data_IF_858973510814
#
_entry.id   IF_858973510814
#
_cell.length_a   1.000
_cell.length_b   1.000
_cell.length_c   1.000
_cell.angle_alpha   90.00
_cell.angle_beta   90.00
_cell.angle_gamma   90.00
#
_symmetry.space_group_name_H-M   'P 1'
#
loop_
_entity.id
_entity.type
_entity.pdbx_description
1 polymer ?
#
# COMPACT_ATOMS: atom_id res chain seq x y z
N UNK A 1 12.48 -17.08 -11.82
CA UNK A 1 12.27 -15.75 -12.37
C UNK A 1 11.19 -14.86 -11.70
N UNK A 2 11.26 -14.45 -10.54
CA UNK A 2 10.21 -13.56 -9.86
C UNK A 2 9.67 -12.44 -10.58
N UNK A 3 8.47 -13.04 -11.19
CA UNK A 3 7.52 -11.67 -11.78
C UNK A 3 7.24 -10.45 -10.89
N UNK A 4 7.78 -9.39 -10.10
CA UNK A 4 7.44 -8.05 -10.25
C UNK A 4 6.64 -7.44 -10.88
N UNK A 5 5.32 -7.53 -10.15
CA UNK A 5 4.26 -6.75 -10.52
C UNK A 5 4.55 -5.24 -10.95
N UNK A 6 4.36 -4.17 -11.82
CA UNK A 6 4.56 -3.28 -12.61
C UNK A 6 4.57 -2.21 -11.31
N UNK A 7 3.36 -2.29 -10.51
CA UNK A 7 3.12 -1.22 -8.96
C UNK A 7 4.79 -1.76 -8.14
N UNK A 8 5.10 -2.91 -8.16
CA UNK A 8 6.00 -3.10 -7.11
C UNK A 8 7.24 -2.46 -8.10
N UNK A 9 7.74 -2.46 -9.01
CA UNK A 9 9.08 -1.89 -9.85
C UNK A 9 8.47 -0.69 -9.66
N UNK A 10 7.72 0.29 -9.68
CA UNK A 10 7.22 1.73 -10.00
C UNK A 10 7.59 1.80 -8.33
N UNK A 11 7.66 1.47 -7.75
CA UNK A 11 7.52 1.50 -6.14
C UNK A 11 8.82 1.37 -6.15
N UNK A 12 9.80 0.60 -6.41
CA UNK A 12 11.39 0.76 -6.32
C UNK A 12 12.15 1.91 -6.84
N UNK A 13 11.17 1.88 -8.14
CA UNK A 13 12.00 2.98 -8.81
C UNK A 13 11.89 4.40 -8.03
N UNK A 14 11.02 4.50 -7.39
CA UNK A 14 10.84 5.66 -6.73
C UNK A 14 11.65 5.73 -5.44
N UNK A 15 11.93 4.44 -4.98
CA UNK A 15 12.66 4.68 -3.82
C UNK A 15 14.30 4.79 -4.35
N UNK A 16 14.70 4.48 -5.30
CA UNK A 16 15.86 4.77 -5.75
C UNK A 16 15.98 6.24 -5.79
N UNK A 17 15.07 7.10 -6.72
CA UNK A 17 14.66 8.60 -6.89
C UNK A 17 14.89 9.49 -5.52
N UNK A 18 14.06 8.45 -4.59
CA UNK A 18 13.93 9.11 -2.66
C UNK A 18 15.62 8.84 -2.40
N UNK A 19 16.78 8.22 -2.83
CA UNK A 19 17.93 8.28 -2.44
C UNK A 19 18.91 9.07 -2.98
N UNK A 20 18.43 9.32 -4.10
CA UNK A 20 19.00 10.20 -5.36
C UNK A 20 18.93 11.52 -5.03
N UNK A 21 17.46 11.94 -4.61
CA UNK A 21 17.58 12.92 -4.11
C UNK A 21 18.00 14.04 -3.25
N UNK A 22 18.47 12.69 -1.60
CA UNK A 22 18.87 13.02 -0.91
C UNK A 22 20.78 13.04 -1.14
N UNK A 23 21.40 12.55 -2.12
CA UNK A 23 22.34 12.49 -2.62
C UNK A 23 22.86 13.69 -3.79
N UNK A 24 21.64 14.92 -3.99
CA UNK A 24 21.93 15.46 -4.74
C UNK A 24 22.57 16.94 -4.45
N UNK A 25 23.38 17.80 -4.72
CA UNK A 25 23.77 19.57 -4.55
C UNK A 25 23.05 20.12 -4.51
N UNK A 26 21.58 19.80 -4.42
CA UNK A 26 20.47 21.55 -3.97
C UNK A 26 20.42 21.17 -2.60
N UNK A 27 19.88 22.62 -2.09
CA UNK A 27 19.63 23.15 -0.42
C UNK A 27 18.96 21.78 0.08
N UNK A 28 19.18 22.00 1.45
CA UNK A 28 18.56 20.65 2.42
C UNK A 28 17.18 20.61 2.58
N UNK A 29 16.38 21.93 1.97
CA UNK A 29 14.85 22.05 1.96
C UNK A 29 14.35 21.17 0.75
N UNK A 30 15.15 21.37 -0.32
CA UNK A 30 14.55 20.93 -1.78
C UNK A 30 15.01 19.58 -1.25
N UNK A 31 15.76 19.08 -0.90
CA UNK A 31 16.47 17.28 -0.84
C UNK A 31 15.52 17.01 -0.21
N UNK A 32 15.08 17.10 0.80
CA UNK A 32 13.77 16.73 1.99
C UNK A 32 12.80 17.18 0.75
N UNK A 33 12.64 17.91 0.55
CA UNK A 33 11.19 17.79 -0.11
C UNK A 33 10.88 16.96 -1.40
N UNK A 34 11.82 16.78 -2.19
CA UNK A 34 11.96 15.62 -3.17
C UNK A 34 11.75 14.11 -2.72
N UNK A 35 12.77 13.75 -1.88
CA UNK A 35 12.28 12.95 -1.00
C UNK A 35 11.18 12.48 -0.09
N UNK A 36 10.79 13.48 0.38
CA UNK A 36 9.20 13.37 0.85
C UNK A 36 8.23 13.21 -0.46
N UNK A 37 8.34 13.29 -1.23
CA UNK A 37 7.56 13.35 -2.79
C UNK A 37 7.74 11.80 -3.12
N UNK A 38 8.90 11.53 -3.41
CA UNK A 38 9.40 10.24 -3.74
C UNK A 38 8.65 9.22 -3.14
N UNK A 39 8.85 9.50 -1.34
CA UNK A 39 8.67 8.49 -0.47
C UNK A 39 7.25 8.51 -0.22
N UNK A 40 6.27 9.15 -0.63
CA UNK A 40 4.57 8.83 -0.37
C UNK A 40 4.34 8.74 -1.43
N UNK A 41 4.88 8.74 -2.95
CA UNK A 41 4.39 7.88 -4.05
C UNK A 41 4.61 5.85 -4.04
N UNK A 42 5.93 5.97 -3.42
CA UNK A 42 6.36 4.75 -2.82
C UNK A 42 5.10 4.44 -1.94
N UNK A 43 5.43 5.01 -0.68
CA UNK A 43 4.15 4.27 -0.13
C UNK A 43 2.81 3.97 -0.45
N UNK A 44 1.92 4.99 -1.21
CA UNK A 44 1.29 4.91 -1.79
C UNK A 44 0.98 3.71 -2.56
N UNK A 45 1.97 3.10 -3.42
CA UNK A 45 2.09 2.29 -4.82
C UNK A 45 1.99 0.33 -4.02
N UNK A 46 3.13 0.99 -2.87
CA UNK A 46 3.35 -0.73 -2.51
C UNK A 46 1.63 -0.61 -1.33
N UNK A 47 0.80 0.11 -0.85
CA UNK A 47 -0.19 -0.09 0.17
C UNK A 47 -1.52 -0.90 -1.18
N UNK A 48 -1.11 -0.04 -2.49
CA UNK A 48 -2.15 -0.48 -3.20
C UNK A 48 -1.63 -2.05 -3.73
N UNK A 49 -0.65 -2.27 -4.27
CA UNK A 49 -0.02 -3.75 -4.43
C UNK A 49 -0.54 -4.68 -3.17
N UNK A 50 -0.23 -4.20 -2.19
CA UNK A 50 -0.27 -4.96 -0.49
C UNK A 50 -2.15 -5.67 -0.87
N UNK A 51 -2.96 -4.25 -1.33
CA UNK A 51 -4.50 -4.48 -0.89
C UNK A 51 -4.71 -5.49 -2.09
N UNK A 52 -4.10 -5.69 -3.40
CA UNK A 52 -3.96 -6.27 -4.72
C UNK A 52 -3.66 -7.90 -4.54
N UNK A 53 -2.65 -8.06 -3.76
CA UNK A 53 -2.03 -8.88 -2.98
C UNK A 53 -3.09 -9.53 -1.77
N UNK A 54 -4.00 -9.21 -1.41
CA UNK A 54 -4.33 -9.44 -0.15
C UNK A 54 -5.90 -10.16 -1.08
N UNK A 55 -6.59 -9.07 -1.96
CA UNK A 55 -7.60 -9.75 -2.30
C UNK A 55 -7.11 -11.20 -3.13
N UNK A 56 -6.17 -11.04 -3.93
CA UNK A 56 -5.81 -12.31 -4.68
C UNK A 56 -5.55 -13.43 -3.71
N UNK A 57 -5.19 -13.47 -2.21
CA UNK A 57 -5.04 -14.10 -1.14
C UNK A 57 -6.72 -14.78 -1.27
N UNK A 58 -7.63 -13.71 -0.93
CA UNK A 58 -8.66 -14.23 -0.69
C UNK A 58 -9.27 -14.99 -1.88
N UNK A 59 -9.04 -16.72 -2.09
CA UNK A 59 -9.71 -17.66 -2.51
C UNK A 59 -10.58 -18.53 -2.18
N UNK A 60 -12.20 -18.27 -2.59
CA UNK A 60 -13.08 -19.24 -2.01
C UNK A 60 -14.16 -18.64 -1.31
N UNK A 61 -15.32 -19.32 -0.66
CA UNK A 61 -15.96 -18.83 0.35
C UNK A 61 -15.43 -18.14 1.49
N UNK A 62 -14.52 -17.76 1.59
CA UNK A 62 -13.68 -16.83 2.63
C UNK A 62 -14.36 -15.43 2.83
N UNK A 63 -14.56 -14.72 1.49
CA UNK A 63 -15.48 -13.16 1.55
C UNK A 63 -16.35 -13.36 1.70
N UNK A 64 -17.27 -14.70 1.06
CA UNK A 64 -18.84 -14.46 1.96
C UNK A 64 -19.03 -15.03 3.91
N UNK A 65 -18.02 -15.82 4.23
CA UNK A 65 -18.13 -16.05 5.05
C UNK A 65 -17.27 -15.00 6.43
N UNK A 66 -16.47 -14.07 5.53
CA UNK A 66 -16.14 -12.84 6.62
C UNK A 66 -17.12 -11.77 6.42
N UNK A 67 -17.99 -11.42 5.09
CA UNK A 67 -19.66 -10.85 5.07
C UNK A 67 -20.41 -11.11 6.24
N UNK A 68 -20.56 -12.68 6.54
CA UNK A 68 -21.91 -13.19 7.29
C UNK A 68 -21.30 -12.73 8.64
N UNK A 69 -19.76 -13.12 9.45
CA UNK A 69 -19.45 -13.01 10.70
C UNK A 69 -19.80 -11.54 10.74
N UNK A 70 -18.97 -9.88 9.90
CA UNK A 70 -19.68 -9.01 10.32
C UNK A 70 -20.89 -8.35 10.31
N UNK A 71 -21.50 -9.08 9.52
CA UNK A 71 -22.98 -8.73 9.73
C UNK A 71 -23.62 -9.22 10.50
N UNK A 72 -23.26 -10.45 11.19
CA UNK A 72 -23.43 -10.86 12.82
C UNK A 72 -23.24 -10.52 14.06
N UNK A 73 -22.03 -9.74 13.87
CA UNK A 73 -21.06 -8.54 14.84
C UNK A 73 -22.24 -7.25 14.84
N UNK A 74 -22.71 -7.04 13.74
CA UNK A 74 -23.31 -5.57 13.60
C UNK A 74 -24.91 -5.88 14.11
N UNK A 75 -25.47 -6.60 14.09
CA UNK A 75 -26.97 -7.41 14.62
C UNK A 75 -26.55 -7.35 15.86
N UNK A 76 -25.74 -8.59 16.52
CA UNK A 76 -25.36 -7.92 17.56
C UNK A 76 -25.03 -6.69 18.91
N UNK A 77 -24.66 -5.78 17.98
CA UNK A 77 -24.39 -4.21 18.06
C UNK A 77 -26.07 -3.54 18.36
N UNK A 78 -26.82 -3.96 17.45
CA UNK A 78 -27.96 -3.31 17.32
C UNK A 78 -28.75 -3.68 18.08
N UNK A 79 -29.04 -4.89 19.14
CA UNK A 79 -29.72 -5.78 19.63
C UNK A 79 -29.21 -5.59 21.12
N UNK A 80 -27.71 -4.91 21.33
CA UNK A 80 -27.58 -4.74 22.81
C UNK A 80 -27.73 -2.86 23.17
N UNK A 81 -28.57 -2.35 22.35
CA UNK A 81 -28.46 -0.84 22.41
C UNK A 81 -30.03 -0.59 22.53
#
# INVERSE_FOLDING_TARGET
MTTLTPSKIRAAAHRAMALAALRSNSSLSVRLNRYNHHRAIQRALEAQADACDWLESLDGDAWADACEEIAAAQKAKAVAQ
#
